data_IF_841551426034
#
_entry.id   IF_841551426034
#
_cell.length_a   1.000
_cell.length_b   1.000
_cell.length_c   1.000
_cell.angle_alpha   90.00
_cell.angle_beta   90.00
_cell.angle_gamma   90.00
#
_symmetry.space_group_name_H-M   'P 1'
#
loop_
_entity.id
_entity.type
_entity.pdbx_description
1 polymer ?
#
# COMPACT_ATOMS: atom_id res chain seq x y z
N UNK A 1 -10.70 13.81 -19.03
CA UNK A 1 -11.93 12.79 -18.87
C UNK A 1 -11.74 12.56 -17.66
N UNK A 2 -13.09 12.35 -17.49
CA UNK A 2 -13.91 12.06 -16.30
C UNK A 2 -13.47 10.68 -16.14
N UNK A 3 -12.96 10.15 -14.76
CA UNK A 3 -12.32 8.64 -15.02
C UNK A 3 -13.64 8.39 -13.89
N UNK A 4 -14.57 7.19 -14.50
CA UNK A 4 -15.56 6.32 -13.54
C UNK A 4 -15.17 5.92 -12.02
N UNK A 5 -15.81 6.74 -11.02
CA UNK A 5 -14.86 6.27 -9.96
C UNK A 5 -14.94 4.71 -9.77
N UNK A 6 -13.43 4.54 -9.51
CA UNK A 6 -13.78 2.78 -9.25
C UNK A 6 -14.87 2.85 -7.90
N UNK A 7 -15.45 1.67 -7.62
CA UNK A 7 -16.23 0.77 -6.69
C UNK A 7 -15.26 -0.28 -6.08
N UNK A 8 -15.85 -0.73 -5.23
CA UNK A 8 -15.46 -2.10 -4.44
C UNK A 8 -15.22 -3.27 -5.57
N UNK A 9 -16.42 -3.83 -6.08
CA UNK A 9 -16.64 -4.64 -7.14
C UNK A 9 -15.29 -4.34 -8.23
N UNK A 10 -14.95 -3.58 -8.73
CA UNK A 10 -14.36 -3.10 -10.09
C UNK A 10 -12.84 -3.21 -9.31
N UNK A 11 -12.58 -3.20 -7.49
CA UNK A 11 -11.19 -3.58 -7.28
C UNK A 11 -10.83 -5.29 -6.87
N UNK A 12 -12.08 -5.84 -6.38
CA UNK A 12 -12.39 -7.46 -6.70
C UNK A 12 -12.52 -8.05 -7.80
N UNK A 13 -13.37 -7.39 -8.33
CA UNK A 13 -12.94 -7.99 -10.08
C UNK A 13 -11.47 -7.94 -10.85
N UNK A 14 -10.56 -7.06 -10.55
CA UNK A 14 -9.54 -6.80 -10.96
C UNK A 14 -8.51 -7.83 -10.28
N UNK A 15 -8.38 -7.89 -9.18
CA UNK A 15 -7.74 -9.05 -8.39
C UNK A 15 -8.21 -10.62 -8.54
N UNK A 16 -9.21 -10.52 -8.79
CA UNK A 16 -9.97 -11.68 -9.23
C UNK A 16 -9.53 -12.32 -10.92
N UNK A 17 -9.56 -11.56 -11.58
CA UNK A 17 -8.82 -11.56 -13.06
C UNK A 17 -6.92 -11.99 -13.18
N UNK A 18 -6.41 -11.16 -11.96
CA UNK A 18 -5.02 -11.50 -11.75
C UNK A 18 -4.83 -12.84 -11.63
N UNK A 19 -5.87 -13.11 -10.15
CA UNK A 19 -5.38 -14.65 -9.76
C UNK A 19 -5.84 -15.81 -10.78
N UNK A 20 -7.03 -15.56 -11.30
CA UNK A 20 -7.43 -16.42 -12.63
C UNK A 20 -5.53 -17.05 -13.41
N UNK A 21 -5.45 -15.55 -14.06
CA UNK A 21 -4.05 -15.33 -14.66
C UNK A 21 -2.95 -16.26 -14.12
N UNK A 22 -2.80 -15.63 -12.84
CA UNK A 22 -1.70 -16.20 -12.16
C UNK A 22 -2.00 -18.16 -11.91
N UNK A 23 -2.61 -18.52 -12.07
CA UNK A 23 -3.37 -19.57 -11.90
C UNK A 23 -3.07 -20.89 -13.40
N UNK A 24 -3.11 -19.62 -14.69
CA UNK A 24 -2.39 -20.59 -16.01
C UNK A 24 -0.61 -20.96 -15.57
N UNK A 25 0.01 -20.44 -14.48
CA UNK A 25 1.44 -20.25 -14.71
C UNK A 25 2.17 -19.89 -15.38
N UNK A 26 1.23 -18.68 -16.32
CA UNK A 26 2.16 -17.57 -17.15
C UNK A 26 2.53 -16.75 -16.62
N UNK A 27 2.29 -16.15 -15.33
CA UNK A 27 2.99 -14.95 -14.62
C UNK A 27 4.57 -15.65 -13.73
N UNK A 28 5.57 -15.78 -14.18
CA UNK A 28 6.70 -16.75 -13.67
C UNK A 28 7.68 -15.62 -12.34
N UNK A 29 6.72 -14.99 -11.63
CA UNK A 29 7.21 -13.83 -10.57
C UNK A 29 6.31 -13.89 -9.24
N UNK A 30 6.23 -13.22 -8.27
CA UNK A 30 5.84 -13.51 -7.22
C UNK A 30 4.40 -12.35 -7.62
N UNK A 31 3.24 -12.45 -7.10
CA UNK A 31 2.10 -11.66 -7.38
C UNK A 31 1.22 -12.21 -5.92
N UNK A 32 0.96 -10.80 -5.48
CA UNK A 32 0.24 -10.43 -4.03
C UNK A 32 -1.05 -10.04 -4.09
N UNK A 33 -1.95 -11.28 -3.77
CA UNK A 33 -3.15 -10.50 -3.78
C UNK A 33 -3.76 -10.29 -2.97
N UNK A 34 -4.74 -9.25 -2.78
CA UNK A 34 -5.69 -8.41 -1.67
C UNK A 34 -6.71 -8.78 -1.82
N UNK A 35 -7.77 -8.48 -0.59
CA UNK A 35 -9.03 -8.20 -0.46
C UNK A 35 -9.60 -8.05 0.58
N UNK A 36 -10.88 -7.62 0.72
CA UNK A 36 -11.27 -7.52 2.20
C UNK A 36 -10.99 -6.14 2.90
N UNK A 37 -10.70 -5.24 1.69
CA UNK A 37 -9.93 -3.68 2.25
C UNK A 37 -10.06 -2.86 1.48
N UNK A 38 -11.05 -3.21 0.24
CA UNK A 38 -11.59 -2.23 -0.78
C UNK A 38 -12.52 -0.71 -0.49
N UNK A 39 -13.28 -1.22 -0.09
CA UNK A 39 -14.58 0.17 0.67
C UNK A 39 -13.58 1.03 1.96
N UNK A 40 -12.64 -0.08 2.65
CA UNK A 40 -11.99 1.30 3.33
C UNK A 40 -10.67 2.22 2.30
N UNK A 41 -9.86 1.32 1.23
CA UNK A 41 -8.68 1.91 0.69
C UNK A 41 -10.03 3.36 -0.32
N UNK A 42 -10.84 3.33 -0.90
CA UNK A 42 -11.57 4.03 -1.43
C UNK A 42 -11.85 4.99 -0.66
N UNK A 43 -12.45 4.67 0.85
CA UNK A 43 -12.97 5.81 1.95
C UNK A 43 -11.95 6.82 1.87
N UNK A 44 -10.48 6.27 2.13
CA UNK A 44 -9.45 6.76 2.41
C UNK A 44 -9.29 8.05 1.28
N UNK A 45 -9.02 7.02 0.17
CA UNK A 45 -8.87 7.72 -1.51
C UNK A 45 -9.60 9.14 -1.25
N UNK A 46 -10.95 9.19 -0.78
CA UNK A 46 -11.98 10.10 -1.02
C UNK A 46 -11.94 11.35 0.03
N UNK A 47 -11.89 10.76 1.18
CA UNK A 47 -12.05 11.49 2.61
C UNK A 47 -10.68 12.51 2.44
N UNK A 48 -9.51 12.03 2.10
CA UNK A 48 -7.97 12.80 1.83
C UNK A 48 -8.26 13.22 0.70
N UNK A 49 -8.90 13.11 -0.40
CA UNK A 49 -8.92 13.69 -1.75
C UNK A 49 -7.70 13.77 -2.33
N UNK A 50 -6.90 12.16 -2.31
CA UNK A 50 -5.92 11.46 -3.23
C UNK A 50 -5.87 11.95 -4.57
N UNK A 51 -4.99 12.81 -5.13
CA UNK A 51 -5.55 13.35 -6.09
C UNK A 51 -4.19 13.12 -7.03
N UNK A 52 -4.02 14.21 -8.51
CA UNK A 52 -2.48 14.19 -9.43
C UNK A 52 -1.60 14.32 -8.78
N UNK A 53 -1.78 15.48 -7.50
CA UNK A 53 -0.51 16.48 -7.22
C UNK A 53 0.11 15.53 -6.17
N UNK A 54 -0.72 13.99 -5.26
CA UNK A 54 0.14 13.17 -4.46
C UNK A 54 0.39 12.18 -4.35
N UNK A 55 1.47 11.56 -4.11
CA UNK A 55 2.33 10.63 -3.76
C UNK A 55 1.44 9.65 -3.47
N UNK A 56 1.78 8.31 -4.21
CA UNK A 56 1.18 6.86 -3.52
C UNK A 56 2.71 5.90 -3.45
N UNK A 57 3.31 5.60 -2.20
CA UNK A 57 4.24 4.29 -2.03
C UNK A 57 3.25 2.95 -1.54
N UNK A 58 3.23 2.21 -1.70
CA UNK A 58 3.20 1.11 -1.32
C UNK A 58 4.14 0.08 -1.14
N UNK A 59 4.09 -1.41 -0.64
CA UNK A 59 4.83 -2.36 -0.77
C UNK A 59 4.10 -3.39 -1.70
N UNK A 60 4.23 -4.40 -1.29
CA UNK A 60 3.74 -5.67 -1.94
C UNK A 60 2.30 -6.17 -2.58
N UNK A 61 1.35 -5.56 -2.04
CA UNK A 61 -0.15 -5.44 -2.05
C UNK A 61 -0.42 -4.44 -2.78
N UNK A 62 0.18 -3.69 -3.80
CA UNK A 62 -0.71 -2.03 -3.88
C UNK A 62 -1.00 -1.95 -5.73
N UNK A 63 -1.74 -3.15 -6.16
CA UNK A 63 -2.72 -3.29 -7.49
C UNK A 63 -4.24 -2.12 -7.55
N UNK A 64 -4.52 -2.35 -6.13
CA UNK A 64 -5.47 -1.30 -5.68
C UNK A 64 -5.17 0.17 -5.25
N UNK A 65 -4.11 0.59 -5.33
CA UNK A 65 -3.51 1.71 -4.79
C UNK A 65 -3.03 2.08 -6.37
N UNK A 66 -2.94 1.62 -7.02
CA UNK A 66 -2.30 2.16 -8.64
C UNK A 66 -3.55 2.55 -9.52
N UNK A 67 -4.82 1.61 -8.88
CA UNK A 67 -6.12 1.89 -9.93
C UNK A 67 -6.83 2.93 -9.14
N UNK A 68 -6.57 2.51 -8.25
CA UNK A 68 -6.89 3.87 -7.15
C UNK A 68 -6.44 6.06 -7.21
N UNK A 69 -5.43 5.17 -7.92
CA UNK A 69 -4.62 6.67 -8.33
C UNK A 69 -4.72 7.22 -9.85
N UNK A 70 -5.53 6.63 -10.18
CA UNK A 70 -6.05 6.33 -11.75
C UNK A 70 -5.11 5.77 -13.30
N UNK A 71 -3.98 4.50 -12.81
CA UNK A 71 -3.29 3.78 -13.49
C UNK A 71 -4.38 3.23 -14.29
N UNK A 72 -4.22 3.46 -15.84
CA UNK A 72 -5.29 2.51 -16.14
C UNK A 72 -4.54 1.15 -16.37
N UNK A 73 -5.89 0.93 -16.31
CA UNK A 73 -6.22 -1.25 -16.02
C UNK A 73 -5.22 -1.99 -16.35
N UNK A 74 -5.58 -1.74 -18.00
CA UNK A 74 -4.46 -2.70 -18.72
C UNK A 74 -3.23 -2.53 -18.15
N UNK A 75 -2.49 -1.38 -18.29
CA UNK A 75 -1.14 -0.59 -17.54
C UNK A 75 -0.64 -1.81 -16.44
N UNK A 76 -1.80 -1.59 -15.82
CA UNK A 76 -1.05 -2.17 -14.18
C UNK A 76 -1.31 -3.71 -14.56
N UNK A 77 -2.15 -4.38 -15.34
CA UNK A 77 -2.23 -5.62 -15.50
C UNK A 77 -0.94 -5.94 -16.16
N UNK A 78 -0.73 -5.28 -17.04
CA UNK A 78 0.50 -5.64 -18.04
C UNK A 78 1.70 -5.74 -17.31
N UNK A 79 2.04 -4.59 -16.28
CA UNK A 79 3.26 -4.55 -15.03
C UNK A 79 3.18 -5.76 -14.54
N UNK A 80 1.49 -6.40 -14.16
CA UNK A 80 1.73 -7.70 -13.49
C UNK A 80 2.09 -9.17 -14.16
N UNK A 81 2.09 -8.81 -15.20
CA UNK A 81 1.85 -10.21 -16.57
C UNK A 81 3.59 -9.87 -16.77
N UNK A 82 4.08 -8.67 -16.36
CA UNK A 82 5.74 -8.24 -16.77
C UNK A 82 7.09 -9.28 -15.44
N UNK A 83 5.73 -9.58 -14.64
CA UNK A 83 6.49 -10.04 -13.25
C UNK A 83 6.66 -8.75 -12.04
N UNK A 84 5.88 -7.49 -12.15
CA UNK A 84 5.89 -6.37 -11.44
C UNK A 84 5.19 -6.32 -10.15
N UNK A 85 4.49 -7.26 -9.92
CA UNK A 85 3.18 -7.30 -9.25
C UNK A 85 3.82 -6.56 -7.78
N UNK A 86 4.89 -7.23 -7.76
CA UNK A 86 4.93 -6.90 -6.08
C UNK A 86 6.07 -5.56 -6.19
N UNK A 87 6.84 -4.50 -7.45
CA UNK A 87 7.10 -3.64 -7.58
C UNK A 87 6.73 -2.56 -8.45
N UNK A 88 5.44 -2.30 -8.93
CA UNK A 88 4.81 -1.48 -9.48
C UNK A 88 5.12 0.14 -9.39
N UNK A 89 5.29 0.65 -10.53
CA UNK A 89 5.97 1.94 -10.60
C UNK A 89 5.55 2.28 -11.81
N UNK A 90 4.87 3.65 -11.66
CA UNK A 90 3.82 4.53 -12.38
C UNK A 90 4.15 6.01 -11.73
N UNK A 91 5.53 6.38 -12.63
CA UNK A 91 5.58 7.65 -12.16
C UNK A 91 5.22 8.96 -12.63
N UNK A 92 4.40 8.58 -14.00
CA UNK A 92 3.31 10.08 -14.35
C UNK A 92 1.93 10.03 -13.45
N UNK A 93 1.72 8.60 -13.02
CA UNK A 93 0.64 8.84 -11.77
C UNK A 93 0.96 8.91 -10.10
N UNK A 94 2.52 9.27 -9.64
CA UNK A 94 3.46 9.16 -8.92
C UNK A 94 2.74 7.95 -8.11
N UNK A 95 2.85 6.73 -8.61
CA UNK A 95 2.92 5.54 -7.28
C UNK A 95 4.06 5.14 -7.92
N UNK A 96 4.51 4.39 -6.79
CA UNK A 96 5.94 3.52 -6.40
C UNK A 96 5.47 2.29 -5.29
N UNK A 97 6.11 1.34 -5.65
CA UNK A 97 6.03 0.06 -5.25
C UNK A 97 7.16 -0.51 -5.20
N UNK A 98 7.33 -1.17 -3.70
CA UNK A 98 8.44 -2.07 -3.48
C UNK A 98 8.04 -3.16 -2.70
N UNK A 99 8.80 -4.59 -3.88
CA UNK A 99 9.39 -5.47 -2.98
C UNK A 99 9.67 -5.59 -1.68
N UNK A 100 10.22 -4.75 -1.22
CA UNK A 100 11.62 -4.87 0.14
C UNK A 100 10.21 -4.33 1.20
N UNK A 101 10.42 -4.55 2.38
CA UNK A 101 9.72 -3.98 3.39
C UNK A 101 10.22 -3.19 4.38
N UNK A 102 9.89 -1.88 4.51
CA UNK A 102 10.50 -0.64 4.90
C UNK A 102 10.76 0.14 3.97
N UNK A 103 11.52 0.15 2.64
CA UNK A 103 12.35 0.69 2.36
C UNK A 103 11.86 1.73 1.27
N UNK A 104 10.71 1.91 1.53
CA UNK A 104 9.92 3.36 1.10
C UNK A 104 9.68 4.17 1.78
N UNK A 105 9.90 4.33 3.46
CA UNK A 105 9.50 4.96 4.05
C UNK A 105 10.23 6.01 4.42
N UNK A 106 11.63 6.19 3.89
CA UNK A 106 12.71 7.32 3.99
C UNK A 106 12.03 7.69 2.59
N UNK A 107 11.76 7.03 1.91
CA UNK A 107 11.36 8.09 0.03
C UNK A 107 10.29 8.88 0.53
N UNK A 108 9.32 8.40 1.13
CA UNK A 108 8.03 9.24 1.66
C UNK A 108 8.54 10.34 1.87
N UNK A 109 9.29 9.94 2.91
CA UNK A 109 9.34 11.16 3.97
C UNK A 109 10.20 12.24 3.25
N UNK A 110 10.91 11.54 2.76
CA UNK A 110 12.17 12.93 1.73
C UNK A 110 11.38 13.32 0.73
N UNK A 111 10.08 12.41 -0.05
CA UNK A 111 9.23 13.36 -0.90
C UNK A 111 8.59 14.77 -0.18
N UNK A 112 8.14 14.40 1.09
CA UNK A 112 6.88 14.71 1.45
C UNK A 112 8.19 16.12 2.31
N UNK A 113 9.26 16.54 2.16
CA UNK A 113 10.12 17.30 2.83
C UNK A 113 10.65 18.02 1.44
N UNK A 114 10.21 17.39 0.54
CA UNK A 114 11.16 18.24 -0.79
C UNK A 114 9.81 19.39 -1.47
N UNK A 115 8.56 18.53 -1.22
CA UNK A 115 6.95 19.25 -1.10
C UNK A 115 7.32 20.68 -0.22
N UNK A 116 7.20 20.38 1.11
CA UNK A 116 7.27 21.30 1.81
C UNK A 116 8.16 22.31 1.92
N UNK A 117 9.53 22.24 1.88
CA UNK A 117 10.45 23.18 1.53
C UNK A 117 10.56 23.89 -0.10
N UNK A 118 9.68 23.37 -1.15
CA UNK A 118 9.35 23.85 -2.56
C UNK A 118 8.16 24.51 -2.21
N UNK A 119 7.45 24.24 -1.17
CA UNK A 119 5.66 24.84 -1.37
C UNK A 119 4.88 24.41 -2.05
N UNK A 120 5.09 23.35 -2.71
CA UNK A 120 4.86 22.76 -3.81
C UNK A 120 3.00 21.95 -3.05
N UNK A 121 1.92 22.31 -3.77
CA UNK A 121 1.16 21.24 -3.18
C UNK A 121 1.25 19.25 -3.39
N UNK A 122 0.43 19.03 -2.95
CA UNK A 122 0.53 17.44 -2.71
C UNK A 122 1.29 16.85 -1.51
N UNK A 123 1.08 16.02 -1.27
CA UNK A 123 1.43 15.29 -0.18
C UNK A 123 1.96 13.37 -0.64
N UNK A 124 2.58 13.10 0.46
CA UNK A 124 2.89 11.66 0.41
C UNK A 124 2.03 10.53 0.96
N UNK A 125 1.36 9.90 0.35
CA UNK A 125 0.73 8.51 1.61
C UNK A 125 1.57 7.31 0.92
N UNK A 126 1.83 6.82 2.36
CA UNK A 126 2.22 5.46 2.43
C UNK A 126 1.86 4.63 2.38
N UNK A 127 1.38 3.33 1.94
CA UNK A 127 0.62 2.14 2.70
C UNK A 127 1.49 1.22 2.94
N UNK A 128 1.09 0.68 4.22
CA UNK A 128 1.98 -0.70 4.17
C UNK A 128 1.50 -1.65 5.87
N UNK A 129 1.58 -2.59 6.02
CA UNK A 129 0.92 -3.06 6.80
C UNK A 129 1.42 -3.24 8.08
N UNK A 130 0.92 -3.94 9.63
CA UNK A 130 1.11 -3.81 10.64
C UNK A 130 2.56 -4.08 11.12
N UNK A 131 2.95 -5.24 10.72
CA UNK A 131 4.48 -5.74 10.61
C UNK A 131 5.50 -4.65 10.10
N UNK A 132 4.92 -3.61 9.17
CA UNK A 132 6.02 -3.27 8.93
C UNK A 132 5.95 -1.85 9.48
N UNK A 133 4.89 -1.18 10.27
CA UNK A 133 4.90 -0.32 11.36
C UNK A 133 5.54 -0.42 12.38
N UNK A 134 6.20 -1.64 12.81
CA UNK A 134 6.59 -2.28 14.03
C UNK A 134 8.24 -2.04 13.43
N UNK A 135 8.96 -2.25 12.32
CA UNK A 135 9.84 -1.51 12.40
C UNK A 135 10.70 -0.35 12.71
N UNK A 136 11.91 -0.32 12.99
CA UNK A 136 12.70 0.41 13.34
C UNK A 136 12.51 1.93 12.35
N UNK A 137 13.18 1.48 10.74
CA UNK A 137 12.81 2.65 9.89
C UNK A 137 11.61 3.20 9.67
N UNK A 138 10.18 2.55 10.60
CA UNK A 138 9.06 3.51 10.33
C UNK A 138 9.25 3.95 11.76
N UNK A 139 9.60 3.78 12.48
CA UNK A 139 9.55 4.58 13.87
C UNK A 139 10.43 5.75 13.43
N UNK A 140 11.41 5.79 13.16
CA UNK A 140 12.39 6.68 12.45
C UNK A 140 11.60 7.59 12.03
N UNK A 141 10.80 7.60 10.58
CA UNK A 141 10.31 8.13 9.72
C UNK A 141 8.96 8.71 9.85
N UNK A 142 8.34 7.91 11.01
CA UNK A 142 7.14 8.84 11.59
C UNK A 142 7.21 9.74 13.02
N UNK A 143 8.58 9.95 13.54
CA UNK A 143 9.31 10.69 14.36
C UNK A 143 9.44 11.94 13.63
N UNK A 144 10.33 11.48 12.43
CA UNK A 144 10.41 12.93 11.45
C UNK A 144 9.27 13.54 11.12
N UNK A 145 8.24 13.13 10.45
CA UNK A 145 7.43 13.54 9.66
C UNK A 145 6.77 14.18 10.78
N UNK A 146 6.55 13.83 12.22
CA UNK A 146 6.20 14.82 12.84
C UNK A 146 6.25 15.37 13.81
N UNK A 147 7.89 15.82 13.59
CA UNK A 147 8.67 16.70 14.32
C UNK A 147 8.89 18.09 13.66
N UNK A 148 8.94 17.33 11.97
CA UNK A 148 9.12 18.36 11.23
C UNK A 148 7.62 19.04 10.27
N UNK A 149 6.49 18.20 10.93
CA UNK A 149 5.45 18.46 10.49
C UNK A 149 5.01 18.89 8.77
N UNK A 150 5.79 17.12 8.54
CA UNK A 150 6.04 17.13 7.10
C UNK A 150 4.66 16.62 6.32
N UNK A 151 4.35 16.71 5.10
CA UNK A 151 3.43 16.55 4.11
C UNK A 151 3.23 15.04 4.12
N UNK A 152 3.04 14.11 5.11
CA UNK A 152 3.04 12.64 4.81
C UNK A 152 1.69 12.57 5.79
N UNK A 153 1.50 11.19 5.26
CA UNK A 153 0.59 10.46 5.99
C UNK A 153 0.70 8.64 5.51
N UNK A 154 0.95 8.37 6.78
CA UNK A 154 1.33 6.52 6.78
C UNK A 154 -0.02 6.04 6.88
N UNK A 155 -0.78 4.93 6.00
CA UNK A 155 -1.66 4.26 5.96
C UNK A 155 -1.54 3.07 6.76
N UNK A 156 -1.82 2.39 7.43
CA UNK A 156 -1.56 1.00 8.15
C UNK A 156 -2.50 0.15 8.10
N UNK A 157 -2.40 -0.70 7.31
CA UNK A 157 -3.15 -1.75 6.75
C UNK A 157 -3.20 -3.06 7.43
N UNK A 158 -3.86 -3.62 8.66
CA UNK A 158 -3.47 -4.38 9.83
C UNK A 158 -4.73 -5.39 9.61
N UNK A 159 -4.01 -6.91 8.95
CA UNK A 159 -4.68 -8.17 8.43
C UNK A 159 -4.15 -8.72 9.62
N UNK A 160 -3.42 -8.78 10.86
CA UNK A 160 -3.06 -9.54 11.70
C UNK A 160 -1.78 -10.36 10.90
N UNK A 161 -1.36 -10.52 10.17
CA UNK A 161 -0.51 -11.57 9.59
C UNK A 161 0.67 -10.91 8.84
N UNK A 162 1.51 -11.08 9.23
CA UNK A 162 2.97 -10.89 8.38
C UNK A 162 3.37 -12.34 7.70
N UNK A 163 3.26 -12.44 6.17
CA UNK A 163 3.34 -13.51 5.61
C UNK A 163 2.29 -14.56 5.81
N UNK A 164 2.46 -15.32 6.91
CA UNK A 164 1.61 -16.32 7.61
C UNK A 164 2.01 -16.51 9.14
N UNK A 165 2.34 -15.23 9.55
CA UNK A 165 2.91 -15.18 11.23
C UNK A 165 2.07 -14.51 11.61
N UNK A 166 1.48 -14.66 13.09
CA UNK A 166 0.55 -13.83 13.60
C UNK A 166 1.65 -12.47 14.22
N UNK A 167 1.27 -11.40 13.87
CA UNK A 167 1.99 -10.24 13.92
C UNK A 167 1.54 -9.95 15.69
N UNK A 168 0.65 -10.27 16.39
CA UNK A 168 0.88 -9.84 17.73
C UNK A 168 1.68 -10.87 18.76
N UNK A 169 1.50 -12.17 18.15
CA UNK A 169 2.80 -13.62 18.91
C UNK A 169 3.99 -12.50 18.33
N UNK A 170 4.61 -12.09 17.51
CA UNK A 170 5.85 -12.15 17.11
C UNK A 170 5.97 -10.84 17.86
N UNK A 171 5.27 -9.81 17.92
CA UNK A 171 5.60 -8.75 18.69
C UNK A 171 5.21 -8.58 20.36
N UNK A 172 4.65 -9.38 20.86
CA UNK A 172 3.93 -9.21 22.15
C UNK A 172 2.98 -8.41 22.16
N UNK A 173 2.55 -7.70 21.73
CA UNK A 173 1.68 -6.69 21.72
C UNK A 173 0.08 -6.80 21.03
N UNK A 174 -0.82 -6.44 21.70
CA UNK A 174 -2.53 -6.54 21.45
C UNK A 174 -2.61 -5.54 20.53
N UNK A 175 -2.14 -4.21 20.75
CA UNK A 175 -2.13 -2.75 19.35
C UNK A 175 -1.09 -2.21 19.12
N UNK A 176 -0.45 -1.53 17.69
CA UNK A 176 -0.08 -0.95 17.18
C UNK A 176 0.88 0.19 18.50
N UNK A 177 1.91 0.28 18.80
CA UNK A 177 2.64 1.17 19.57
C UNK A 177 2.35 2.68 19.45
N UNK A 178 1.94 3.35 18.15
CA UNK A 178 1.29 4.61 17.81
C UNK A 178 0.19 4.76 18.81
N UNK A 179 -0.64 3.72 18.78
CA UNK A 179 -2.28 4.45 19.11
C UNK A 179 -2.28 4.89 20.30
N UNK A 180 -2.74 5.88 20.53
CA UNK A 180 -2.66 7.05 22.11
C UNK A 180 -1.62 7.76 21.82
N UNK A 181 -1.02 7.55 21.54
CA UNK A 181 0.38 8.72 21.26
C UNK A 181 0.42 9.90 20.23
N UNK A 182 1.37 11.20 20.49
CA UNK A 182 1.50 11.95 19.46
C UNK A 182 1.53 11.65 18.24
N UNK A 183 2.00 10.65 17.76
CA UNK A 183 2.19 9.96 16.36
C UNK A 183 1.45 9.51 15.71
N UNK A 184 0.31 9.19 16.63
CA UNK A 184 -1.48 8.54 15.64
C UNK A 184 -1.51 10.08 14.47
N UNK A 185 -1.09 11.36 14.74
CA UNK A 185 -2.04 12.36 13.74
C UNK A 185 -1.57 12.25 12.57
N UNK A 186 -0.32 11.64 12.40
CA UNK A 186 0.47 11.06 10.87
C UNK A 186 0.08 9.60 10.68
N UNK A 187 -0.67 8.80 11.45
CA UNK A 187 -1.15 7.47 10.53
C UNK A 187 -3.00 7.62 11.10
N UNK A 188 -2.81 6.62 9.32
CA UNK A 188 -4.38 5.89 9.38
C UNK A 188 -4.03 4.88 9.69
N UNK A 189 -5.16 4.10 10.72
CA UNK A 189 -4.98 2.59 11.54
C UNK A 189 -6.50 2.06 10.94
N UNK A 190 -6.35 0.86 10.06
CA UNK A 190 -7.76 0.55 10.32
C UNK A 190 -7.22 -1.23 10.62
N UNK A 191 -8.40 -2.53 10.91
CA UNK A 191 -8.04 -3.93 11.05
C UNK A 191 -9.03 -4.09 9.66
N UNK A 192 -8.50 -4.95 9.02
CA UNK A 192 -9.33 -5.57 7.52
C UNK A 192 -9.41 -7.61 7.84
N UNK A 193 -10.06 -8.17 7.04
CA UNK A 193 -9.30 -9.63 7.12
C UNK A 193 -9.27 -9.34 5.59
N UNK A 194 -8.08 -10.09 5.04
CA UNK A 194 -8.00 -10.76 3.88
C UNK A 194 -8.40 -12.01 2.94
N UNK A 195 -9.30 -12.29 2.55
CA UNK A 195 -9.59 -13.75 2.24
C UNK A 195 -8.56 -14.04 0.84
N UNK A 196 -7.88 -13.75 0.39
CA UNK A 196 -6.80 -14.46 -0.32
C UNK A 196 -5.38 -14.85 0.73
N UNK A 197 -5.08 -16.18 0.84
CA UNK A 197 -3.96 -16.53 1.59
C UNK A 197 -2.62 -15.44 1.03
N UNK A 198 -1.01 -15.40 1.93
CA UNK A 198 -0.22 -15.08 1.56
C UNK A 198 0.15 -15.74 0.31
N UNK A 199 1.01 -15.10 -0.79
CA UNK A 199 1.57 -15.71 -1.85
C UNK A 199 0.40 -16.10 -2.69
N UNK A 200 -0.53 -15.18 -3.17
CA UNK A 200 -1.87 -15.57 -4.33
C UNK A 200 -2.60 -16.41 -3.54
N UNK A 201 -2.70 -18.13 -4.21
CA UNK A 201 -4.06 -18.61 -4.24
C UNK A 201 -3.73 -19.76 -3.51
N UNK A 202 -3.40 -19.32 -1.92
CA UNK A 202 -3.02 -20.54 -0.83
C UNK A 202 -2.79 -21.91 -1.17
N UNK A 203 -1.44 -22.26 -1.96
CA UNK A 203 -0.82 -22.74 -2.23
C UNK A 203 0.43 -22.08 -2.51
N UNK A 204 1.85 -22.79 -1.81
CA UNK A 204 3.33 -22.23 -1.98
C UNK A 204 3.91 -22.78 -3.91
N UNK A 205 3.73 -21.72 -3.87
CA UNK A 205 4.28 -21.44 -5.58
C UNK A 205 6.41 -21.44 -5.43
N UNK A 206 6.90 -22.58 -5.76
CA UNK A 206 8.12 -22.50 -6.01
C UNK A 206 8.80 -21.71 -7.70
N UNK A 207 9.23 -20.86 -6.91
CA UNK A 207 9.55 -19.90 -8.48
C UNK A 207 11.18 -20.39 -8.48
#
# INVERSE_FOLDING_TARGET
>A
MNSVALNKKDLENFEKEIAEIFATGVIRAPVHLRSGREEKLIEIFTEHQIGAEDYVFGHWDSHELALLKGVPREEVKQAILDGKSISLCFPEHKVFCSGIVGSLMGTAVGTAWALKNENKKGRAFLFCGEMSSETGIFHEAVKYAVNFDLPVVFVVCDNGLSVMTDTREVWGCSEPWFLGTKYEKKIIYFRYKNEYPHSGLGWKIKF
#
